data_IF_319079066145
#
_entry.id   IF_319079066145
#
_cell.length_a   1.000
_cell.length_b   1.000
_cell.length_c   1.000
_cell.angle_alpha   90.00
_cell.angle_beta   90.00
_cell.angle_gamma   90.00
#
_symmetry.space_group_name_H-M   'P 1'
#
loop_
_entity.id
_entity.type
_entity.pdbx_description
1 polymer ?
#
# COMPACT_ATOMS: atom_id res chain seq x y z
N UNK A 1 65.07 -14.07 13.86
CA UNK A 1 64.35 -14.49 13.30
C UNK A 1 62.82 -13.44 13.72
N UNK A 2 62.69 -12.64 12.54
CA UNK A 2 61.41 -12.39 12.57
C UNK A 2 61.11 -11.80 11.15
N UNK A 3 60.48 -12.66 10.40
CA UNK A 3 60.04 -12.29 8.91
C UNK A 3 58.60 -12.44 8.39
N UNK A 4 58.46 -11.99 7.34
CA UNK A 4 57.28 -12.06 6.58
C UNK A 4 55.84 -12.07 6.74
N UNK A 5 55.34 -10.97 6.46
CA UNK A 5 53.87 -10.57 5.79
C UNK A 5 53.88 -9.26 5.14
N UNK A 6 54.14 -9.63 3.57
CA UNK A 6 54.05 -8.39 2.76
C UNK A 6 53.42 -8.71 1.64
N UNK A 7 52.30 -8.03 0.37
CA UNK A 7 52.10 -8.13 -0.56
C UNK A 7 50.32 -8.26 -0.27
N UNK A 8 49.74 -7.85 -0.81
CA UNK A 8 49.33 -7.22 -1.81
C UNK A 8 48.68 -6.18 -1.66
N UNK A 9 48.38 -4.92 -2.19
CA UNK A 9 47.75 -3.23 -2.58
C UNK A 9 48.48 -2.58 -3.72
N UNK A 10 47.68 -2.60 -3.96
CA UNK A 10 47.73 -1.51 -5.54
C UNK A 10 47.26 -2.25 -7.24
N UNK A 11 47.02 -1.37 -7.86
CA UNK A 11 46.34 -1.33 -9.12
C UNK A 11 44.76 -1.04 -9.34
N UNK A 12 44.55 0.30 -9.72
CA UNK A 12 44.92 1.31 -9.92
C UNK A 12 44.21 2.56 -10.29
N UNK A 13 44.07 3.92 -9.93
CA UNK A 13 43.40 4.62 -10.53
C UNK A 13 44.43 5.67 -11.23
N UNK A 14 44.14 6.42 -12.32
CA UNK A 14 44.39 7.06 -12.87
C UNK A 14 44.04 7.12 -14.51
N UNK A 15 43.13 7.53 -14.80
CA UNK A 15 43.52 8.34 -16.40
C UNK A 15 42.80 10.34 -16.44
N UNK A 16 43.66 11.59 -16.82
CA UNK A 16 42.81 12.77 -17.04
C UNK A 16 42.61 12.83 -17.90
N UNK A 17 41.78 13.66 -18.22
CA UNK A 17 41.75 14.70 -19.22
C UNK A 17 42.65 15.59 -19.53
N UNK A 18 42.43 16.13 -20.43
CA UNK A 18 42.52 17.63 -21.07
C UNK A 18 41.72 18.54 -21.93
N UNK A 19 41.90 19.59 -22.20
CA UNK A 19 41.33 20.52 -22.08
C UNK A 19 40.34 20.95 -23.35
N UNK A 20 39.17 21.94 -23.19
CA UNK A 20 38.73 23.10 -24.40
C UNK A 20 39.47 23.56 -25.13
N UNK A 21 38.16 23.39 -26.60
CA UNK A 21 38.02 24.55 -27.35
C UNK A 21 37.03 24.11 -27.80
N UNK A 22 35.86 25.50 -27.78
CA UNK A 22 35.52 26.82 -28.54
C UNK A 22 34.59 26.43 -29.65
N UNK A 23 33.72 27.58 -30.03
CA UNK A 23 32.81 27.94 -30.52
C UNK A 23 32.94 27.52 -32.11
N UNK A 24 31.64 27.51 -32.58
CA UNK A 24 31.25 28.05 -34.15
C UNK A 24 29.26 26.84 -34.02
N UNK A 25 28.55 27.78 -34.13
CA UNK A 25 27.62 28.89 -34.92
C UNK A 25 27.60 28.32 -36.40
N UNK A 26 26.69 27.55 -37.18
CA UNK A 26 26.13 27.71 -38.11
C UNK A 26 24.76 27.49 -38.66
N UNK A 27 24.12 28.62 -38.51
CA UNK A 27 23.08 28.11 -38.88
C UNK A 27 23.56 28.22 -41.00
N UNK A 28 22.33 27.76 -41.54
CA UNK A 28 21.76 27.74 -42.81
C UNK A 28 21.42 27.42 -43.61
N UNK A 29 20.11 27.12 -44.57
CA UNK A 29 18.74 27.00 -44.75
C UNK A 29 18.42 26.39 -45.97
N UNK A 30 17.14 25.83 -46.07
CA UNK A 30 16.03 25.42 -47.40
C UNK A 30 16.74 23.96 -47.84
N UNK A 31 15.38 23.48 -47.82
CA UNK A 31 14.97 22.93 -49.26
C UNK A 31 13.03 22.67 -48.82
N UNK A 32 12.63 23.09 -49.87
CA UNK A 32 11.09 23.37 -50.68
C UNK A 32 10.25 22.28 -50.31
N UNK A 33 9.29 21.83 -50.05
CA UNK A 33 8.15 21.32 -50.44
C UNK A 33 8.34 21.20 -52.03
N UNK A 34 7.16 19.86 -52.28
CA UNK A 34 6.20 19.94 -53.07
C UNK A 34 4.64 19.66 -52.68
N UNK A 35 3.77 20.01 -52.01
CA UNK A 35 2.12 20.33 -52.61
C UNK A 35 1.58 18.83 -53.05
N UNK A 36 0.52 18.27 -52.47
CA UNK A 36 -0.64 17.57 -52.96
C UNK A 36 -1.77 18.17 -52.12
N UNK A 37 -2.92 18.51 -52.48
CA UNK A 37 -4.20 19.35 -52.12
C UNK A 37 -5.24 17.62 -52.04
N UNK A 38 -5.96 17.91 -50.91
CA UNK A 38 -7.39 17.46 -51.16
C UNK A 38 -8.06 17.32 -49.92
N UNK A 39 -8.84 18.77 -50.04
CA UNK A 39 -10.16 18.75 -49.57
C UNK A 39 -10.93 18.31 -48.29
N UNK A 40 -11.01 19.35 -47.46
CA UNK A 40 -12.38 19.16 -46.25
C UNK A 40 -13.42 19.54 -46.99
N UNK A 41 -14.53 18.64 -46.20
CA UNK A 41 -15.76 19.16 -46.33
C UNK A 41 -16.23 19.37 -45.33
N UNK A 42 -16.74 20.72 -45.06
CA UNK A 42 -18.04 21.21 -44.05
C UNK A 42 -19.01 21.19 -44.31
N UNK A 43 -19.76 20.58 -43.90
CA UNK A 43 -21.41 21.52 -43.61
C UNK A 43 -22.15 21.35 -42.75
N UNK A 44 -22.84 22.65 -42.46
CA UNK A 44 -23.15 22.80 -40.98
C UNK A 44 -24.98 22.20 -40.42
N UNK A 45 -25.22 22.44 -39.09
CA UNK A 45 -26.28 22.45 -38.64
C UNK A 45 -26.60 23.40 -37.47
N UNK A 46 -27.05 24.44 -37.63
CA UNK A 46 -27.66 25.19 -36.48
C UNK A 46 -28.89 24.80 -36.46
N UNK A 47 -28.97 24.75 -34.82
CA UNK A 47 -30.37 24.87 -34.02
C UNK A 47 -30.06 24.84 -32.64
N UNK A 48 -30.87 25.09 -31.34
CA UNK A 48 -31.10 26.50 -31.49
C UNK A 48 -31.13 26.94 -29.62
N UNK A 49 -30.93 27.69 -29.67
CA UNK A 49 -31.30 27.94 -27.42
C UNK A 49 -32.48 28.31 -27.01
N UNK A 50 -32.72 27.42 -26.06
CA UNK A 50 -33.53 27.77 -24.91
C UNK A 50 -33.43 28.39 -23.75
N UNK A 51 -33.71 29.60 -23.72
CA UNK A 51 -32.98 30.36 -22.49
C UNK A 51 -34.56 30.19 -21.85
N UNK A 52 -34.56 30.13 -20.19
CA UNK A 52 -35.31 30.80 -19.34
C UNK A 52 -34.65 30.90 -17.82
N UNK A 53 -35.27 31.86 -17.24
CA UNK A 53 -34.48 32.87 -16.88
C UNK A 53 -34.46 32.79 -14.99
N UNK A 54 -33.46 33.49 -14.79
CA UNK A 54 -33.02 33.39 -12.80
C UNK A 54 -34.10 34.57 -12.33
N UNK A 55 -34.41 35.16 -11.40
CA UNK A 55 -34.82 36.33 -10.72
C UNK A 55 -33.41 36.96 -9.57
N UNK A 56 -33.26 37.96 -10.03
CA UNK A 56 -32.56 38.83 -9.46
C UNK A 56 -33.62 39.88 -8.56
N UNK A 57 -32.84 40.52 -7.33
CA UNK A 57 -33.43 40.42 -5.88
C UNK A 57 -33.81 41.90 -5.24
N UNK A 58 -34.47 41.96 -4.23
CA UNK A 58 -34.42 42.85 -3.69
C UNK A 58 -36.16 43.12 -2.32
N UNK A 59 -35.61 43.84 -1.09
CA UNK A 59 -35.08 44.35 -0.22
C UNK A 59 -35.12 44.44 0.85
N UNK A 60 -33.76 44.85 1.65
CA UNK A 60 -33.84 44.82 3.29
C UNK A 60 -34.98 45.99 4.05
N UNK A 61 -35.47 45.23 5.21
CA UNK A 61 -35.71 46.56 7.00
C UNK A 61 -36.43 46.10 7.19
N UNK A 62 -35.84 45.52 8.54
CA UNK A 62 -36.14 46.06 9.89
C UNK A 62 -35.28 45.15 11.02
N UNK A 63 -34.77 46.28 12.18
CA UNK A 63 -34.20 46.32 13.15
C UNK A 63 -34.88 45.84 14.14
N UNK A 64 -34.74 44.79 14.90
CA UNK A 64 -34.90 45.28 16.64
C UNK A 64 -35.00 44.04 17.88
N UNK A 65 -33.53 43.84 18.45
CA UNK A 65 -34.20 43.45 19.36
C UNK A 65 -33.41 42.07 20.43
N UNK A 66 -32.55 41.72 20.90
CA UNK A 66 -32.50 40.65 21.77
C UNK A 66 -33.95 39.98 22.98
N UNK A 67 -34.12 38.52 22.43
CA UNK A 67 -34.82 38.48 24.00
C UNK A 67 -34.35 36.63 23.46
N UNK A 68 -33.84 36.61 24.95
CA UNK A 68 -33.40 34.54 24.38
C UNK A 68 -34.31 33.77 24.60
N UNK A 69 -34.98 32.94 23.77
CA UNK A 69 -35.64 31.65 24.05
C UNK A 69 -34.69 30.70 23.86
N UNK A 70 -34.42 30.46 25.00
CA UNK A 70 -33.54 28.70 24.92
C UNK A 70 -34.54 28.03 23.93
N UNK A 71 -34.02 27.44 22.52
CA UNK A 71 -34.41 26.08 21.71
C UNK A 71 -34.57 24.96 23.00
N UNK A 72 -35.59 23.93 22.79
CA UNK A 72 -35.58 22.90 23.41
C UNK A 72 -34.65 22.23 23.10
N UNK A 73 -33.39 21.42 23.80
CA UNK A 73 -32.14 20.58 23.03
C UNK A 73 -33.16 19.68 22.84
N UNK A 74 -33.57 19.42 21.80
CA UNK A 74 -34.28 17.62 21.26
C UNK A 74 -33.25 16.58 21.61
N UNK A 75 -33.87 15.73 22.26
CA UNK A 75 -32.91 14.36 22.20
C UNK A 75 -32.15 13.46 21.38
N UNK A 76 -31.07 14.11 20.47
CA UNK A 76 -31.20 13.70 18.86
C UNK A 76 -30.79 11.94 19.88
N UNK A 77 -31.47 10.68 19.38
CA UNK A 77 -31.55 9.29 19.12
C UNK A 77 -30.09 9.11 17.92
N UNK A 78 -29.77 7.89 18.32
CA UNK A 78 -28.78 7.57 17.67
C UNK A 78 -29.11 5.81 17.61
N UNK A 79 -28.58 5.40 16.43
CA UNK A 79 -28.81 3.80 16.07
C UNK A 79 -28.03 3.32 14.80
N UNK A 80 -27.44 2.28 15.33
CA UNK A 80 -26.80 1.15 13.89
C UNK A 80 -27.63 0.88 12.47
N UNK A 81 -27.50 1.38 11.48
CA UNK A 81 -28.17 0.58 10.37
C UNK A 81 -28.15 -0.72 10.29
N UNK A 82 -29.48 -1.18 10.17
CA UNK A 82 -29.76 -2.63 9.61
C UNK A 82 -29.30 -3.35 8.38
N UNK A 83 -30.11 -2.35 7.67
CA UNK A 83 -29.32 -2.17 6.33
C UNK A 83 -29.91 -1.21 5.53
N UNK A 84 -29.25 -0.63 4.04
CA UNK A 84 -29.82 -0.22 3.49
C UNK A 84 -29.97 -0.17 2.26
N UNK A 85 -31.30 -0.02 1.63
CA UNK A 85 -31.22 -0.11 -0.59
C UNK A 85 -31.10 1.12 -0.82
N UNK A 86 -29.67 1.04 -1.45
CA UNK A 86 -29.38 2.52 -2.22
C UNK A 86 -30.04 2.67 -3.39
N UNK A 87 -30.47 1.87 -4.03
CA UNK A 87 -31.14 1.26 -5.41
C UNK A 87 -32.59 2.52 -5.21
N UNK A 88 -33.44 1.57 -3.90
CA UNK A 88 -34.63 2.33 -3.46
C UNK A 88 -34.72 3.60 -2.32
N UNK A 89 -33.33 3.91 -1.95
CA UNK A 89 -33.28 4.96 -1.44
C UNK A 89 -33.66 5.23 -0.13
N UNK A 90 -33.65 3.70 0.82
CA UNK A 90 -34.67 3.52 2.37
C UNK A 90 -33.50 2.17 2.65
N UNK A 91 -33.92 2.21 3.92
CA UNK A 91 -33.14 1.47 4.85
C UNK A 91 -34.24 1.51 5.85
N UNK A 92 -33.24 0.77 6.98
CA UNK A 92 -33.83 0.67 8.56
C UNK A 92 -32.57 0.71 9.56
N UNK A 93 -33.06 1.25 10.47
CA UNK A 93 -32.11 1.68 11.92
C UNK A 93 -32.48 0.58 12.74
N UNK A 94 -31.88 0.20 13.82
CA UNK A 94 -31.86 -0.80 14.96
C UNK A 94 -32.82 0.09 16.17
N UNK A 95 -33.86 -0.46 16.33
CA UNK A 95 -34.33 0.46 17.75
C UNK A 95 -33.86 0.03 18.88
N UNK A 96 -32.94 1.58 19.45
CA UNK A 96 -32.26 1.39 20.30
C UNK A 96 -33.13 0.75 22.10
N UNK A 97 -34.55 1.08 21.53
CA UNK A 97 -35.23 1.08 23.27
C UNK A 97 -35.83 -0.75 22.99
N UNK A 98 -35.41 -1.32 21.49
CA UNK A 98 -36.63 -2.58 21.59
C UNK A 98 -37.74 -1.98 20.51
N UNK A 99 -38.22 -3.27 20.00
CA UNK A 99 -39.90 -2.58 19.01
C UNK A 99 -39.40 -2.94 17.11
N UNK A 100 -40.39 -1.96 16.71
CA UNK A 100 -40.18 -2.43 15.42
C UNK A 100 -38.55 -1.30 14.76
N UNK A 101 -37.99 -1.43 14.14
CA UNK A 101 -37.14 -1.19 13.32
C UNK A 101 -37.28 0.24 12.76
N UNK A 102 -36.43 1.42 12.87
CA UNK A 102 -37.05 2.78 12.79
C UNK A 102 -36.31 3.26 11.02
N UNK A 103 -37.47 3.81 10.21
CA UNK A 103 -37.18 3.71 8.43
C UNK A 103 -36.10 4.95 8.63
N UNK A 104 -35.19 4.69 7.88
CA UNK A 104 -34.50 6.21 7.11
C UNK A 104 -33.96 6.28 5.41
N UNK A 105 -34.53 7.30 5.17
CA UNK A 105 -34.32 7.45 3.63
C UNK A 105 -33.27 8.39 3.11
N UNK A 106 -33.10 8.54 1.97
CA UNK A 106 -31.86 9.00 1.70
C UNK A 106 -32.25 10.64 1.70
N UNK A 107 -33.25 11.07 1.78
CA UNK A 107 -33.31 12.26 1.68
C UNK A 107 -33.32 13.02 3.18
N UNK A 108 -33.51 12.40 4.24
CA UNK A 108 -33.35 12.75 5.56
C UNK A 108 -31.86 12.47 5.80
N UNK A 109 -31.04 12.26 5.08
CA UNK A 109 -29.18 11.94 4.96
C UNK A 109 -28.55 13.65 4.96
N UNK A 110 -28.47 14.24 5.95
CA UNK A 110 -28.11 15.79 5.46
C UNK A 110 -26.85 16.08 5.55
N UNK A 111 -25.76 15.15 5.83
CA UNK A 111 -24.17 15.08 5.86
C UNK A 111 -24.20 14.32 4.34
N UNK A 112 -24.82 13.86 3.51
CA UNK A 112 -24.87 13.62 2.12
C UNK A 112 -24.36 11.80 1.90
N UNK A 113 -23.95 11.72 3.74
CA UNK A 113 -23.61 10.13 3.20
C UNK A 113 -24.63 8.98 2.37
N UNK A 114 -23.96 7.76 2.32
CA UNK A 114 -25.35 7.24 2.40
C UNK A 114 -24.78 6.05 3.17
N UNK A 115 -26.37 5.46 4.41
CA UNK A 115 -26.05 4.61 5.24
C UNK A 115 -25.83 3.56 4.84
N UNK A 116 -25.02 2.55 5.42
CA UNK A 116 -24.40 1.19 4.57
C UNK A 116 -24.46 0.25 6.28
N UNK A 117 -24.68 -0.82 6.12
CA UNK A 117 -25.20 -1.76 7.03
C UNK A 117 -23.83 -1.70 8.31
N UNK A 118 -23.87 -1.74 9.62
CA UNK A 118 -23.36 -1.25 10.79
C UNK A 118 -22.89 -0.02 11.42
N UNK A 119 -23.13 0.78 10.40
CA UNK A 119 -22.58 2.17 10.13
C UNK A 119 -24.10 2.78 11.51
N UNK A 120 -23.49 3.95 12.15
CA UNK A 120 -24.46 4.47 13.49
C UNK A 120 -24.76 5.70 12.61
N UNK A 121 -25.94 6.91 13.04
CA UNK A 121 -26.18 7.35 12.78
C UNK A 121 -26.96 8.06 13.93
N UNK A 122 -26.50 9.38 14.21
CA UNK A 122 -27.42 10.38 14.72
C UNK A 122 -28.94 10.91 13.90
N UNK A 123 -30.15 11.20 14.69
CA UNK A 123 -31.48 11.76 13.60
C UNK A 123 -32.35 12.31 15.08
N UNK A 124 -33.22 12.74 14.66
CA UNK A 124 -34.49 12.82 15.52
C UNK A 124 -35.76 11.97 14.54
N UNK A 125 -36.92 11.20 15.82
CA UNK A 125 -37.62 10.66 15.18
C UNK A 125 -38.75 11.62 14.98
N UNK A 126 -38.98 11.64 13.71
CA UNK A 126 -40.12 12.18 12.88
C UNK A 126 -41.23 11.16 12.34
N UNK A 127 -41.89 11.54 12.03
CA UNK A 127 -43.22 10.45 11.20
C UNK A 127 -43.21 11.06 9.60
N UNK A 128 -43.00 9.63 9.19
CA UNK A 128 -43.49 9.24 7.60
C UNK A 128 -44.88 9.52 7.05
N UNK A 129 -44.96 9.77 5.83
CA UNK A 129 -46.10 10.10 5.08
C UNK A 129 -47.26 8.94 5.56
N UNK A 130 -46.87 7.80 6.19
CA UNK A 130 -48.26 7.08 6.70
C UNK A 130 -48.14 7.45 8.14
N UNK A 131 -47.64 8.10 8.89
CA UNK A 131 -47.72 7.98 10.21
C UNK A 131 -46.65 7.16 11.15
N UNK A 132 -45.52 6.63 10.78
CA UNK A 132 -44.66 5.49 10.84
C UNK A 132 -43.33 6.18 11.52
N UNK A 133 -42.80 5.96 12.91
CA UNK A 133 -41.74 6.56 12.75
C UNK A 133 -41.01 6.36 12.04
N UNK A 134 -39.66 7.52 11.51
CA UNK A 134 -38.84 7.52 10.55
C UNK A 134 -37.85 8.78 11.23
N UNK A 135 -36.64 7.87 10.87
CA UNK A 135 -35.33 9.20 11.38
C UNK A 135 -35.37 10.21 10.26
N UNK A 136 -34.79 11.50 10.61
CA UNK A 136 -35.27 12.64 10.08
C UNK A 136 -33.97 13.53 10.73
N UNK A 137 -33.42 14.29 9.84
CA UNK A 137 -32.08 15.17 10.10
C UNK A 137 -31.20 14.16 10.46
N UNK A 138 -30.48 13.08 9.70
CA UNK A 138 -29.79 11.82 9.69
C UNK A 138 -28.93 12.38 9.50
N UNK A 139 -27.42 12.05 10.03
CA UNK A 139 -26.32 12.55 10.21
C UNK A 139 -25.29 11.40 10.61
N UNK A 140 -24.41 10.88 9.73
CA UNK A 140 -23.26 9.51 10.51
C UNK A 140 -22.33 10.22 11.81
N UNK A 141 -22.68 9.59 12.71
CA UNK A 141 -21.99 9.35 14.01
C UNK A 141 -21.05 8.01 14.28
N UNK A 142 -20.62 6.72 13.01
CA UNK A 142 -19.70 6.03 12.81
C UNK A 142 -20.12 5.51 12.24
N UNK A 143 -18.88 5.33 11.12
CA UNK A 143 -18.68 4.79 9.49
C UNK A 143 -19.63 3.39 9.95
N UNK A 144 -19.81 2.45 9.06
CA UNK A 144 -20.25 1.16 9.20
C UNK A 144 -18.25 0.75 9.20
N UNK A 145 -18.46 -0.34 10.59
CA UNK A 145 -16.89 -0.57 10.81
C UNK A 145 -17.39 -2.05 9.00
N UNK A 146 -16.36 -1.68 7.78
CA UNK A 146 -16.06 -2.59 7.09
C UNK A 146 -16.27 -3.70 7.54
N UNK A 147 -16.68 -4.83 7.41
CA UNK A 147 -17.42 -5.77 7.69
C UNK A 147 -15.84 -6.61 7.92
N UNK A 148 -15.05 -7.04 8.73
CA UNK A 148 -14.11 -6.65 9.05
C UNK A 148 -13.73 -8.59 8.13
N UNK A 149 -13.10 -8.73 7.05
CA UNK A 149 -12.60 -9.48 6.61
C UNK A 149 -12.05 -10.39 7.94
N UNK A 150 -12.66 -11.32 8.34
CA UNK A 150 -12.60 -12.19 9.53
C UNK A 150 -10.89 -12.39 9.23
N UNK A 151 -10.16 -11.97 9.58
CA UNK A 151 -8.69 -11.70 10.04
C UNK A 151 -8.18 -12.60 10.71
N UNK A 152 -7.62 -13.61 10.76
CA UNK A 152 -7.01 -14.24 11.70
C UNK A 152 -5.53 -13.44 11.73
N UNK A 153 -5.31 -12.69 13.18
CA UNK A 153 -4.20 -11.99 12.98
C UNK A 153 -3.24 -13.27 13.96
N UNK A 154 -2.01 -13.39 12.17
CA UNK A 154 -1.24 -14.13 11.89
C UNK A 154 0.01 -14.20 12.96
N UNK A 155 0.72 -14.86 13.98
CA UNK A 155 1.35 -14.74 14.57
C UNK A 155 2.86 -14.38 13.77
N UNK A 156 3.15 -13.14 13.29
CA UNK A 156 4.18 -13.30 12.53
C UNK A 156 5.86 -13.98 13.01
N UNK A 157 5.46 -14.54 13.87
CA UNK A 157 7.18 -14.88 14.85
C UNK A 157 7.25 -16.19 15.00
N UNK A 158 6.28 -17.08 14.05
CA UNK A 158 5.90 -18.63 13.72
C UNK A 158 7.21 -19.01 13.69
N UNK A 159 8.04 -18.18 12.93
CA UNK A 159 9.54 -18.97 12.36
C UNK A 159 10.16 -19.04 13.99
N UNK A 160 10.54 -17.97 14.42
CA UNK A 160 11.52 -18.07 15.78
C UNK A 160 10.93 -19.00 16.46
N UNK A 161 9.33 -19.16 17.26
CA UNK A 161 8.77 -20.13 17.80
C UNK A 161 9.01 -21.29 17.61
N UNK A 162 8.98 -22.12 15.98
CA UNK A 162 9.30 -22.85 15.75
C UNK A 162 10.30 -23.79 15.30
N UNK A 163 11.87 -22.88 15.25
CA UNK A 163 13.19 -22.95 14.59
C UNK A 163 13.78 -21.89 15.30
N UNK A 164 15.54 -22.42 16.04
CA UNK A 164 16.43 -21.37 16.36
C UNK A 164 16.96 -20.63 15.20
N UNK A 165 16.71 -20.10 14.61
CA UNK A 165 18.18 -19.92 13.65
C UNK A 165 18.26 -18.74 13.73
N UNK A 166 19.80 -18.19 13.59
CA UNK A 166 20.56 -17.18 14.28
C UNK A 166 20.22 -16.01 12.68
N UNK A 167 19.18 -15.14 12.65
CA UNK A 167 18.88 -14.24 11.94
C UNK A 167 19.22 -13.04 12.58
N UNK A 168 19.66 -12.75 14.01
CA UNK A 168 19.86 -11.37 14.69
C UNK A 168 20.19 -10.09 14.19
N UNK A 169 21.63 -10.37 13.74
CA UNK A 169 22.19 -9.58 13.37
C UNK A 169 21.95 -8.83 11.85
N UNK A 170 22.08 -7.32 12.08
CA UNK A 170 21.88 -6.47 11.05
C UNK A 170 23.75 -6.38 10.74
N UNK A 171 24.53 -6.69 10.09
CA UNK A 171 25.63 -6.69 10.05
C UNK A 171 25.58 -8.31 8.99
N UNK A 172 26.74 -8.56 8.42
CA UNK A 172 27.32 -9.95 8.16
C UNK A 172 27.48 -11.28 9.05
N UNK A 173 27.78 -10.68 10.26
CA UNK A 173 27.83 -11.91 11.52
C UNK A 173 26.84 -12.76 11.83
N UNK A 174 25.74 -12.80 11.02
CA UNK A 174 24.82 -14.02 11.06
C UNK A 174 25.15 -14.64 9.92
N UNK A 175 25.50 -15.68 10.30
CA UNK A 175 26.36 -17.06 9.44
C UNK A 175 24.94 -17.65 8.54
N UNK A 176 23.80 -17.93 8.99
CA UNK A 176 22.69 -18.22 8.70
C UNK A 176 22.56 -17.29 7.23
N UNK A 177 22.32 -16.01 7.85
CA UNK A 177 21.91 -14.88 6.49
C UNK A 177 22.91 -14.59 5.46
N UNK A 178 23.90 -14.67 5.73
CA UNK A 178 24.98 -14.29 5.23
C UNK A 178 25.40 -15.88 3.94
N UNK A 179 24.97 -17.07 4.51
CA UNK A 179 24.71 -18.38 3.77
C UNK A 179 24.01 -18.50 2.50
N UNK A 180 23.09 -18.13 3.10
CA UNK A 180 21.62 -18.25 2.08
C UNK A 180 22.13 -17.26 1.14
N UNK A 181 22.15 -15.92 1.46
CA UNK A 181 22.87 -14.56 0.29
C UNK A 181 23.60 -15.13 -0.37
N UNK A 182 24.98 -15.89 -0.11
CA UNK A 182 25.82 -16.40 -0.91
C UNK A 182 25.41 -17.65 -1.95
N UNK A 183 24.47 -18.01 -1.50
CA UNK A 183 24.15 -19.56 -2.11
C UNK A 183 22.95 -18.84 -2.98
N UNK A 184 22.08 -17.87 -2.82
CA UNK A 184 20.95 -17.51 -3.44
C UNK A 184 21.88 -16.92 -5.05
N UNK A 185 20.66 -16.60 -5.77
CA UNK A 185 20.98 -15.89 -7.15
C UNK A 185 21.37 -14.49 -6.48
N UNK A 186 22.25 -13.26 -6.91
CA UNK A 186 22.99 -12.38 -6.54
C UNK A 186 22.00 -11.14 -6.55
N UNK A 187 21.27 -10.45 -5.45
CA UNK A 187 20.99 -9.57 -5.16
C UNK A 187 20.82 -8.34 -4.11
N UNK A 188 20.37 -6.97 -4.18
CA UNK A 188 20.52 -5.69 -2.98
C UNK A 188 19.31 -6.62 -2.18
N UNK A 189 20.18 -6.68 -1.11
CA UNK A 189 19.20 -7.36 0.38
C UNK A 189 19.11 -6.37 1.10
N UNK A 190 19.80 -4.48 0.62
CA UNK A 190 20.27 -4.31 2.05
C UNK A 190 18.75 -3.02 2.19
N UNK A 191 18.54 -2.90 3.36
CA UNK A 191 17.20 -2.45 3.88
C UNK A 191 17.88 -0.79 4.68
N UNK A 192 16.80 0.10 4.57
CA UNK A 192 16.94 1.86 5.23
C UNK A 192 15.75 1.85 5.18
N UNK A 193 15.25 2.26 6.07
CA UNK A 193 13.74 2.83 6.67
C UNK A 193 13.88 4.31 5.97
N UNK A 194 14.72 5.00 6.75
CA UNK A 194 14.79 6.70 6.68
C UNK A 194 16.67 6.78 5.79
N UNK A 195 16.56 7.81 4.83
CA UNK A 195 18.17 8.38 4.68
C UNK A 195 18.80 8.62 5.53
N UNK A 196 18.37 8.92 6.74
CA UNK A 196 19.36 9.04 7.69
C UNK A 196 19.82 8.01 8.94
N UNK A 197 19.31 6.59 8.32
CA UNK A 197 20.04 5.64 8.72
C UNK A 197 20.55 4.94 8.22
N UNK A 198 21.80 3.87 8.75
CA UNK A 198 22.62 3.12 8.22
C UNK A 198 21.80 1.66 7.63
N UNK A 199 22.35 1.16 6.46
CA UNK A 199 21.76 0.75 5.87
C UNK A 199 21.92 -1.13 6.87
N UNK A 200 21.07 -1.70 6.91
CA UNK A 200 21.21 -3.34 7.27
C UNK A 200 21.13 -3.98 6.21
N UNK A 201 22.31 -4.85 6.02
CA UNK A 201 23.05 -5.68 5.14
C UNK A 201 22.34 -6.66 4.71
N UNK A 202 21.38 -7.01 4.97
CA UNK A 202 20.32 -8.29 4.84
C UNK A 202 18.93 -8.04 5.27
N UNK A 203 18.55 -6.77 5.14
CA UNK A 203 17.39 -6.62 6.18
C UNK A 203 15.67 -7.12 5.13
N UNK A 204 16.11 -6.77 4.03
CA UNK A 204 15.52 -7.46 2.91
C UNK A 204 15.52 -8.99 3.49
N UNK A 205 16.29 -9.55 2.93
CA UNK A 205 16.52 -10.83 3.23
C UNK A 205 16.02 -11.58 4.28
N UNK A 206 16.20 -11.27 5.47
CA UNK A 206 15.92 -11.75 6.51
C UNK A 206 14.19 -11.54 6.58
N UNK A 207 13.53 -10.14 6.52
CA UNK A 207 12.30 -10.11 6.41
C UNK A 207 11.36 -11.30 5.16
N UNK A 208 12.26 -11.42 4.21
CA UNK A 208 11.51 -12.66 2.74
C UNK A 208 11.62 -13.68 3.49
N UNK A 209 12.70 -14.23 4.48
CA UNK A 209 12.64 -15.67 4.62
C UNK A 209 11.54 -15.79 5.96
N UNK A 210 11.30 -15.14 6.88
CA UNK A 210 10.80 -14.92 8.30
C UNK A 210 9.23 -14.76 7.49
N UNK A 211 8.77 -13.97 6.06
CA UNK A 211 7.15 -14.76 5.79
C UNK A 211 6.98 -15.30 4.56
N UNK A 212 8.03 -15.73 4.01
CA UNK A 212 8.13 -17.15 3.07
C UNK A 212 7.90 -18.29 4.31
N UNK A 213 8.15 -18.16 5.19
CA UNK A 213 7.91 -19.25 6.30
C UNK A 213 6.78 -19.23 6.98
N UNK A 214 6.31 -18.12 7.18
CA UNK A 214 4.40 -17.68 7.46
C UNK A 214 3.73 -18.21 6.76
N UNK A 215 3.97 -18.08 5.38
CA UNK A 215 3.24 -18.39 4.20
C UNK A 215 3.29 -20.04 4.20
N UNK A 216 4.42 -20.67 4.06
CA UNK A 216 4.60 -21.83 3.87
C UNK A 216 3.31 -22.83 5.16
N UNK A 217 3.64 -22.44 5.92
CA UNK A 217 2.78 -22.51 7.35
C UNK A 217 1.10 -22.53 6.81
N UNK A 218 0.74 -21.61 6.27
CA UNK A 218 -0.08 -21.44 6.06
C UNK A 218 -0.97 -22.57 4.83
N UNK A 219 0.24 -22.87 3.91
CA UNK A 219 -0.15 -23.55 2.64
C UNK A 219 0.51 -25.09 3.14
N UNK A 220 0.52 -25.35 4.94
CA UNK A 220 0.65 -26.79 5.04
C UNK A 220 2.38 -27.85 4.26
N UNK A 221 3.33 -26.42 3.75
CA UNK A 221 4.65 -27.07 3.05
C UNK A 221 5.43 -26.79 3.75
N UNK A 222 5.60 -26.83 5.33
CA UNK A 222 6.46 -27.17 6.20
C UNK A 222 6.40 -28.80 6.52
N UNK A 223 7.72 -29.42 6.22
CA UNK A 223 7.88 -30.90 6.21
C UNK A 223 8.86 -31.29 7.66
N UNK A 224 8.28 -31.84 8.40
CA UNK A 224 8.65 -32.35 9.69
C UNK A 224 8.52 -33.76 9.72
N UNK A 225 10.10 -34.27 9.99
CA UNK A 225 10.00 -35.55 10.15
C UNK A 225 10.67 -35.71 12.06
N UNK A 226 11.19 -37.14 11.86
CA UNK A 226 11.52 -37.22 13.20
C UNK A 226 12.48 -36.23 14.04
N UNK A 227 13.90 -36.79 13.21
CA UNK A 227 15.25 -36.24 13.45
C UNK A 227 15.83 -34.73 12.74
N UNK A 228 14.38 -34.15 11.83
CA UNK A 228 14.96 -33.64 10.95
C UNK A 228 13.60 -32.55 10.49
N UNK A 229 14.05 -31.40 9.76
CA UNK A 229 12.67 -30.45 9.60
C UNK A 229 13.13 -29.50 7.64
N UNK A 230 12.37 -29.42 7.42
CA UNK A 230 12.76 -28.37 6.19
C UNK A 230 11.38 -27.95 5.61
N UNK A 231 11.94 -26.49 4.73
CA UNK A 231 11.15 -25.63 4.24
C UNK A 231 11.59 -24.90 2.71
N UNK A 232 10.94 -25.51 1.99
CA UNK A 232 11.22 -24.21 0.58
C UNK A 232 11.83 -22.92 0.72
N UNK A 233 13.06 -22.12 0.69
CA UNK A 233 12.87 -21.01 0.99
C UNK A 233 12.79 -19.89 -0.33
N UNK A 234 12.00 -20.45 -1.53
CA UNK A 234 11.75 -20.13 -2.81
C UNK A 234 12.57 -19.33 -3.33
N UNK A 235 13.93 -19.26 -2.55
CA UNK A 235 14.84 -18.84 -3.80
C UNK A 235 15.92 -20.02 -4.35
N UNK A 236 16.72 -19.60 -5.49
CA UNK A 236 17.36 -20.64 -5.94
C UNK A 236 18.78 -20.10 -6.43
N UNK A 237 19.83 -21.56 -6.62
CA UNK A 237 20.88 -21.08 -6.82
C UNK A 237 20.87 -20.34 -8.12
N UNK A 238 22.63 -20.54 -8.57
CA UNK A 238 23.31 -19.76 -10.30
C UNK A 238 22.82 -21.11 -10.87
N UNK A 239 21.93 -22.28 -10.77
CA UNK A 239 21.15 -22.83 -12.09
C UNK A 239 19.90 -23.37 -11.83
N UNK A 240 18.96 -22.01 -10.60
CA UNK A 240 17.67 -22.24 -10.61
C UNK A 240 17.20 -23.45 -9.92
N UNK A 241 17.97 -24.45 -9.27
CA UNK A 241 17.73 -25.34 -8.36
C UNK A 241 17.29 -24.82 -6.35
N UNK A 242 16.03 -25.52 -6.54
CA UNK A 242 15.50 -24.96 -4.80
C UNK A 242 16.51 -25.21 -3.65
N UNK A 243 16.51 -23.70 -3.01
CA UNK A 243 17.15 -23.36 -1.78
C UNK A 243 16.43 -23.80 -0.82
N UNK A 244 16.66 -25.08 0.12
CA UNK A 244 15.68 -25.14 1.34
C UNK A 244 16.54 -24.83 2.76
N UNK A 245 15.52 -24.52 3.11
CA UNK A 245 16.22 -24.31 4.85
C UNK A 245 15.96 -25.70 5.59
N UNK A 246 17.44 -26.29 6.07
CA UNK A 246 17.28 -27.45 6.64
C UNK A 246 17.63 -27.42 8.10
N UNK A 247 16.79 -28.18 8.83
CA UNK A 247 16.48 -28.28 10.54
C UNK A 247 16.84 -29.60 11.53
N UNK A 248 17.42 -29.55 12.15
CA UNK A 248 17.70 -30.69 12.83
C UNK A 248 16.85 -30.47 14.57
N UNK A 249 16.34 -31.96 15.12
CA UNK A 249 16.09 -31.73 16.12
C UNK A 249 16.86 -30.74 17.07
N UNK A 250 16.19 -29.64 18.01
CA UNK A 250 17.07 -29.14 19.04
C UNK A 250 16.97 -29.79 20.45
N UNK A 251 18.12 -29.30 20.73
CA UNK A 251 18.26 -30.11 22.37
C UNK A 251 17.25 -29.66 23.48
N UNK A 252 16.57 -28.28 23.09
CA UNK A 252 15.85 -27.57 23.72
C UNK A 252 14.08 -28.40 23.72
N UNK A 253 13.39 -27.85 24.52
CA UNK A 253 11.64 -28.35 23.82
C UNK A 253 11.51 -27.45 22.94
N UNK A 254 11.70 -26.10 23.42
CA UNK A 254 11.18 -24.84 22.65
C UNK A 254 12.82 -23.68 22.10
N UNK A 255 12.39 -23.45 21.20
CA UNK A 255 11.74 -23.88 19.64
C UNK A 255 12.79 -25.53 19.20
N UNK A 256 11.72 -25.99 19.06
CA UNK A 256 12.18 -27.27 18.87
C UNK A 256 12.99 -28.01 17.74
N UNK A 257 13.26 -27.06 16.71
CA UNK A 257 14.37 -26.98 16.04
C UNK A 257 15.28 -26.10 15.47
N UNK A 258 16.59 -26.74 15.40
CA UNK A 258 17.44 -25.99 15.36
C UNK A 258 18.31 -25.47 13.98
N UNK A 259 18.28 -24.59 13.30
CA UNK A 259 19.21 -24.16 11.93
C UNK A 259 20.51 -25.21 12.10
N UNK A 260 20.35 -25.74 10.92
CA UNK A 260 21.56 -26.63 10.33
C UNK A 260 22.16 -26.15 9.25
N UNK A 261 21.72 -26.10 7.88
CA UNK A 261 22.26 -25.76 6.99
C UNK A 261 21.07 -24.87 5.83
N UNK A 262 21.68 -23.77 5.06
CA UNK A 262 20.74 -23.93 3.52
C UNK A 262 21.17 -24.73 2.89
N UNK A 263 20.54 -25.62 1.90
CA UNK A 263 20.90 -26.50 1.00
C UNK A 263 20.35 -27.01 -0.42
N UNK A 264 20.85 -27.08 -1.34
CA UNK A 264 20.41 -27.74 -2.60
C UNK A 264 20.22 -29.50 -2.49
N UNK A 265 18.83 -30.05 -2.92
CA UNK A 265 18.74 -31.35 -2.67
C UNK A 265 19.67 -32.08 -2.93
N UNK A 266 20.62 -32.84 -2.61
CA UNK A 266 21.29 -33.93 -3.50
C UNK A 266 22.68 -33.31 -3.86
N UNK A 267 23.15 -31.89 -3.43
CA UNK A 267 24.59 -31.40 -3.69
C UNK A 267 25.26 -31.71 -2.04
N UNK A 268 26.05 -32.20 -2.23
CA UNK A 268 27.18 -31.33 -0.90
C UNK A 268 26.68 -32.29 0.21
N UNK A 269 26.72 -32.39 1.25
CA UNK A 269 26.67 -33.34 2.28
C UNK A 269 25.52 -33.44 3.03
N UNK A 270 25.06 -31.58 3.01
CA UNK A 270 23.83 -31.17 3.78
C UNK A 270 22.48 -31.74 2.82
N UNK A 271 23.08 -31.51 1.57
CA UNK A 271 21.90 -31.54 0.49
C UNK A 271 21.34 -33.23 0.21
N UNK A 272 22.45 -33.89 0.30
CA UNK A 272 22.16 -35.59 0.16
C UNK A 272 21.73 -36.03 1.44
N UNK A 273 21.93 -35.36 2.65
CA UNK A 273 21.11 -35.92 3.52
C UNK A 273 19.84 -35.42 4.13
N UNK A 274 19.28 -33.98 3.10
CA UNK A 274 18.10 -33.41 3.04
C UNK A 274 17.61 -34.48 2.21
N UNK A 275 17.67 -35.07 0.93
CA UNK A 275 17.24 -36.08 0.04
C UNK A 275 16.86 -37.16 0.64
N UNK A 276 18.07 -37.64 1.40
CA UNK A 276 17.56 -39.22 1.59
C UNK A 276 16.50 -39.34 3.00
N UNK A 277 16.29 -38.14 3.77
CA UNK A 277 15.69 -38.24 4.71
C UNK A 277 14.79 -37.79 4.58
N UNK A 278 14.00 -37.09 3.77
CA UNK A 278 12.88 -35.74 4.05
C UNK A 278 12.39 -36.45 2.74
N UNK A 279 11.36 -37.24 2.23
CA UNK A 279 10.49 -37.06 0.88
C UNK A 279 9.01 -37.13 0.78
N UNK A 280 8.10 -36.78 0.26
CA UNK A 280 8.76 -35.95 -0.80
C UNK A 280 9.11 -34.47 -0.30
N UNK A 281 9.84 -33.75 -0.69
CA UNK A 281 10.15 -32.27 -0.32
C UNK A 281 9.62 -30.86 -0.69
N UNK A 282 9.63 -29.92 0.39
CA UNK A 282 8.56 -28.93 0.66
C UNK A 282 8.23 -28.09 -1.03
N UNK A 283 7.57 -28.09 -1.75
CA UNK A 283 7.30 -27.19 -2.84
C UNK A 283 7.51 -25.56 -2.48
N UNK A 284 7.42 -24.65 -3.22
CA UNK A 284 7.58 -23.12 -2.84
C UNK A 284 6.28 -22.38 -2.34
N UNK A 285 5.76 -21.56 -1.98
CA UNK A 285 5.67 -20.95 -1.27
C UNK A 285 4.36 -19.70 -2.68
N UNK A 286 3.40 -20.40 -2.86
CA UNK A 286 2.04 -20.09 -3.94
C UNK A 286 2.02 -18.53 -3.26
N UNK A 287 1.96 -17.17 -3.48
CA UNK A 287 1.18 -16.44 -3.36
C UNK A 287 -0.19 -16.05 -4.02
N UNK A 288 -0.32 -16.11 -5.73
CA UNK A 288 -1.51 -16.09 -6.36
C UNK A 288 -2.38 -17.19 -6.18
N UNK A 289 -4.02 -17.24 -5.89
CA UNK A 289 -5.12 -17.75 -6.26
C UNK A 289 -5.12 -17.68 -7.74
N UNK A 290 -5.42 -16.73 -8.10
CA UNK A 290 -6.14 -16.10 -9.36
C UNK A 290 -5.80 -14.93 -10.26
N UNK A 291 -6.14 -14.78 -11.08
CA UNK A 291 -5.93 -13.48 -12.06
C UNK A 291 -5.49 -11.75 -11.15
N UNK A 292 -6.85 -11.77 -10.50
CA UNK A 292 -7.41 -10.31 -9.68
C UNK A 292 -6.13 -10.20 -8.70
N UNK A 293 -5.26 -11.63 -7.98
CA UNK A 293 -3.94 -11.23 -7.40
C UNK A 293 -2.89 -10.42 -8.08
N UNK A 294 -3.17 -10.60 -9.58
CA UNK A 294 -1.71 -10.42 -10.31
C UNK A 294 -1.73 -9.20 -10.90
N UNK A 295 -2.95 -8.96 -11.81
CA UNK A 295 -3.41 -8.07 -12.75
C UNK A 295 -4.60 -6.92 -12.18
N UNK A 296 -3.97 -5.88 -12.48
CA UNK A 296 -4.78 -4.62 -11.27
C UNK A 296 -5.58 -4.03 -13.11
N UNK A 297 -6.84 -3.99 -12.50
CA UNK A 297 -8.22 -3.46 -13.95
C UNK A 297 -8.15 -2.10 -13.58
N UNK A 298 -7.60 -0.92 -14.13
CA UNK A 298 -7.43 0.38 -14.21
C UNK A 298 -8.96 1.05 -13.91
N UNK A 299 -9.95 0.29 -14.90
CA UNK A 299 -11.48 0.37 -14.98
C UNK A 299 -12.26 0.21 -13.64
N UNK A 300 -11.91 -1.00 -13.13
CA UNK A 300 -12.48 -1.70 -11.88
C UNK A 300 -13.02 0.07 -11.06
N UNK A 301 -14.60 -0.13 -10.28
CA UNK A 301 -14.61 0.75 -9.34
C UNK A 301 -13.72 0.64 -8.27
N UNK A 302 -13.06 1.94 -7.74
CA UNK A 302 -11.89 2.10 -6.84
C UNK A 302 -12.60 3.28 -5.52
N UNK A 303 -12.56 2.56 -4.17
CA UNK A 303 -13.03 3.49 -3.20
C UNK A 303 -11.96 3.37 -2.27
N UNK A 304 -11.65 5.13 -2.16
CA UNK A 304 -10.95 5.17 -1.42
C UNK A 304 -11.21 6.00 0.23
N UNK A 305 -10.60 5.48 1.03
CA UNK A 305 -10.45 5.54 2.97
C UNK A 305 -9.79 7.34 2.54
N UNK A 306 -9.85 8.19 2.37
CA UNK A 306 -8.82 8.57 2.22
C UNK A 306 -8.35 9.80 4.04
N UNK A 307 -9.90 9.51 4.51
CA UNK A 307 -9.38 10.01 6.34
C UNK A 307 -8.46 9.12 6.79
N UNK A 308 -8.85 8.17 6.85
CA UNK A 308 -7.38 6.97 7.32
C UNK A 308 -6.30 7.03 6.80
N UNK A 309 -6.46 7.23 5.45
CA UNK A 309 -4.85 6.91 4.44
C UNK A 309 -4.06 8.10 4.90
N UNK A 310 -5.12 9.74 5.16
CA UNK A 310 -4.25 10.59 5.80
C UNK A 310 -3.85 10.63 6.63
N UNK A 311 -4.97 10.84 7.96
CA UNK A 311 -4.75 10.95 9.06
C UNK A 311 -4.11 9.76 10.25
N UNK A 312 -4.17 8.53 9.94
CA UNK A 312 -3.37 7.41 10.08
C UNK A 312 -2.42 7.63 9.29
N UNK A 313 -2.10 7.73 7.96
CA UNK A 313 -0.87 7.55 7.16
C UNK A 313 0.43 8.87 8.05
N UNK A 314 -0.55 9.63 8.55
CA UNK A 314 0.27 11.12 9.17
C UNK A 314 1.20 10.54 10.30
N UNK A 315 0.06 9.91 11.41
CA UNK A 315 0.67 9.39 12.55
C UNK A 315 1.60 8.32 12.61
N UNK A 316 1.88 7.65 11.35
CA UNK A 316 2.75 6.39 11.09
C UNK A 316 3.83 7.08 10.45
N UNK A 317 4.12 8.23 10.45
CA UNK A 317 5.30 8.96 9.20
C UNK A 317 5.47 8.27 7.91
N UNK A 318 4.56 8.27 7.15
CA UNK A 318 4.13 7.77 6.02
C UNK A 318 4.16 8.48 4.89
N UNK A 319 4.63 10.27 4.95
CA UNK A 319 4.53 10.91 4.10
C UNK A 319 6.15 11.74 4.49
N UNK A 320 6.37 12.66 3.03
CA UNK A 320 7.28 12.91 2.83
C UNK A 320 7.23 14.61 3.50
N UNK A 321 8.32 14.63 4.26
CA UNK A 321 8.41 16.17 4.94
C UNK A 321 7.99 16.84 4.48
N UNK A 322 8.82 17.34 2.69
CA UNK A 322 8.26 18.13 2.28
C UNK A 322 6.77 18.50 1.78
N UNK A 323 5.91 17.51 1.91
CA UNK A 323 4.68 16.89 1.20
C UNK A 323 3.71 17.42 2.76
N UNK A 324 4.20 17.24 3.80
CA UNK A 324 3.68 17.73 5.47
C UNK A 324 3.64 19.28 5.23
N UNK A 325 5.06 19.82 4.63
CA UNK A 325 5.28 21.12 4.78
C UNK A 325 4.13 21.84 3.84
N UNK A 326 3.66 21.57 3.03
CA UNK A 326 2.96 22.01 1.93
C UNK A 326 1.87 21.76 2.03
N UNK A 327 1.43 20.69 2.90
CA UNK A 327 -0.13 20.27 2.54
C UNK A 327 -0.74 20.21 4.19
N UNK A 328 0.21 20.36 5.64
CA UNK A 328 -0.32 19.92 6.73
C UNK A 328 0.06 21.02 7.23
N UNK A 329 0.66 22.32 6.98
CA UNK A 329 0.49 23.37 8.26
C UNK A 329 2.46 23.75 8.19
N UNK A 330 3.27 23.10 7.53
CA UNK A 330 4.45 23.34 8.16
C UNK A 330 5.26 22.07 8.46
N UNK A 331 6.33 21.72 8.25
CA UNK A 331 7.82 20.96 8.78
C UNK A 331 9.05 21.23 9.71
N UNK A 332 8.91 21.02 10.44
CA UNK A 332 9.63 21.45 11.98
C UNK A 332 10.73 20.16 11.69
N UNK A 333 12.10 20.29 11.39
CA UNK A 333 13.19 18.64 11.49
C UNK A 333 13.07 18.61 12.89
N UNK A 334 13.71 20.07 13.77
CA UNK A 334 13.89 20.30 15.30
C UNK A 334 12.22 19.57 16.28
N UNK A 335 11.69 19.82 15.51
CA UNK A 335 10.24 19.43 16.90
C UNK A 335 10.22 17.70 16.28
N UNK A 336 10.42 17.28 15.22
CA UNK A 336 10.00 16.18 14.63
C UNK A 336 11.40 15.28 15.28
N UNK A 337 12.42 15.70 15.56
CA UNK A 337 13.78 14.69 15.38
C UNK A 337 13.63 15.09 17.48
N UNK A 338 12.61 15.92 17.55
CA UNK A 338 12.73 15.60 19.38
C UNK A 338 11.73 14.78 19.62
N UNK A 339 10.26 15.03 19.22
CA UNK A 339 9.47 14.10 19.73
C UNK A 339 8.52 13.90 18.69
N UNK A 340 8.97 12.95 17.61
CA UNK A 340 8.78 12.46 16.27
C UNK A 340 7.17 11.90 16.81
N UNK A 341 6.91 11.23 17.48
CA UNK A 341 5.64 10.75 17.52
C UNK A 341 4.32 11.68 18.07
N UNK A 342 4.52 12.44 18.85
CA UNK A 342 3.64 13.35 19.09
C UNK A 342 3.65 14.71 17.86
N UNK A 343 4.69 14.85 17.76
CA UNK A 343 4.77 15.88 16.62
C UNK A 343 4.16 15.79 15.82
N UNK A 344 4.13 14.23 14.61
CA UNK A 344 3.23 13.91 13.87
C UNK A 344 1.60 13.57 14.36
N UNK A 345 1.40 13.07 15.55
CA UNK A 345 -0.29 13.58 16.58
C UNK A 345 -0.61 14.86 15.97
N UNK A 346 0.28 15.99 16.53
CA UNK A 346 0.07 17.31 16.21
C UNK A 346 -0.38 18.14 14.80
N UNK A 347 0.83 17.27 13.80
CA UNK A 347 -0.28 17.86 12.73
C UNK A 347 -0.86 16.90 12.06
N UNK A 348 -1.41 16.05 12.36
CA UNK A 348 -2.88 15.30 12.05
C UNK A 348 -4.36 16.06 12.69
N UNK A 349 -3.49 16.35 14.17
CA UNK A 349 -4.95 16.82 15.24
C UNK A 349 -5.05 18.27 14.28
N UNK A 350 -3.67 19.62 14.11
CA UNK A 350 -3.76 20.29 13.73
C UNK A 350 -5.06 19.86 12.04
N UNK A 351 -4.72 19.33 11.07
CA UNK A 351 -5.01 19.20 9.76
C UNK A 351 -6.60 18.54 10.14
N UNK A 352 -7.10 17.61 11.13
CA UNK A 352 -7.99 17.24 11.41
C UNK A 352 -9.30 18.50 11.88
N UNK A 353 -8.49 19.77 12.23
CA UNK A 353 -9.25 20.98 12.60
C UNK A 353 -9.60 22.38 11.55
N UNK A 354 -8.76 22.38 10.42
CA UNK A 354 -8.84 23.01 9.71
C UNK A 354 -9.17 22.59 8.39
N UNK A 355 -10.32 22.46 8.33
CA UNK A 355 -11.41 22.02 6.86
C UNK A 355 -10.63 22.54 5.50
N UNK A 356 -9.92 24.01 5.41
CA UNK A 356 -9.64 23.85 4.00
C UNK A 356 -8.05 23.31 3.87
N UNK A 357 -7.72 23.38 4.83
CA UNK A 357 -6.45 22.77 4.89
C UNK A 357 -6.51 21.31 4.55
N UNK A 358 -7.45 20.88 4.91
CA UNK A 358 -7.75 19.29 4.80
C UNK A 358 -8.28 18.47 3.49
N UNK A 359 -9.16 19.77 2.84
CA UNK A 359 -9.36 19.61 1.96
C UNK A 359 -8.22 19.87 0.50
N UNK A 360 -7.33 21.03 1.14
CA UNK A 360 -6.36 20.91 0.07
C UNK A 360 -5.40 19.28 0.12
N UNK A 361 -4.91 19.09 1.49
CA UNK A 361 -4.54 17.78 0.86
C UNK A 361 -5.61 16.86 0.71
N UNK A 362 -6.11 16.74 0.88
CA UNK A 362 -7.03 15.71 -0.17
C UNK A 362 -7.24 15.31 -0.97
N UNK A 363 -7.58 16.70 -1.67
CA UNK A 363 -7.73 16.70 -3.08
C UNK A 363 -6.38 16.29 -4.07
N UNK A 364 -4.99 16.72 -3.49
CA UNK A 364 -3.83 16.43 -3.98
C UNK A 364 -3.25 14.87 -3.74
N UNK A 365 -4.18 13.93 -3.41
CA UNK A 365 -3.84 12.80 -3.13
C UNK A 365 -4.86 12.13 -3.75
N UNK A 366 -5.94 13.01 -3.68
CA UNK A 366 -6.94 12.33 -4.95
C UNK A 366 -6.95 12.27 -6.38
N UNK A 367 -5.94 13.39 -6.92
CA UNK A 367 -5.52 14.05 -7.50
C UNK A 367 -4.17 12.74 -8.40
N UNK A 368 -3.44 12.88 -7.14
CA UNK A 368 -2.44 11.44 -7.24
C UNK A 368 -2.64 10.45 -7.42
N UNK A 369 -3.57 9.95 -6.96
CA UNK A 369 -4.27 8.58 -7.41
C UNK A 369 -4.84 8.42 -8.75
N UNK A 370 -5.79 9.17 -9.09
CA UNK A 370 -6.41 9.41 -10.34
C UNK A 370 -5.20 9.50 -11.32
N UNK A 371 -3.89 9.89 -11.03
CA UNK A 371 -2.66 9.67 -12.35
C UNK A 371 -2.05 8.35 -12.24
N UNK A 372 -2.33 7.90 -11.04
CA UNK A 372 -1.81 6.39 -10.83
C UNK A 372 -2.26 5.14 -11.85
N UNK A 373 -3.69 5.87 -11.26
CA UNK A 373 -4.48 5.14 -12.26
C UNK A 373 -4.66 5.01 -13.59
N UNK A 374 -4.17 6.67 -14.28
CA UNK A 374 -3.71 6.70 -15.90
C UNK A 374 -2.39 5.97 -15.64
N UNK A 375 -1.63 5.18 -15.29
CA UNK A 375 -0.37 5.85 -15.20
C UNK A 375 -0.69 3.73 -15.56
N UNK A 376 -1.43 3.00 -15.11
CA UNK A 376 -1.56 1.52 -14.79
C UNK A 376 -2.27 1.20 -15.58
N UNK A 377 -3.01 2.03 -16.98
CA UNK A 377 -3.98 1.43 -18.16
C UNK A 377 -2.97 1.59 -19.01
N UNK A 378 -2.10 2.11 -18.91
CA UNK A 378 -1.04 2.87 -19.63
C UNK A 378 -0.13 1.57 -19.78
N UNK A 379 0.37 1.28 -18.71
CA UNK A 379 1.00 -0.31 -18.18
C UNK A 379 0.67 -0.53 -16.74
N UNK A 380 0.73 -2.09 -17.33
CA UNK A 380 -0.06 -3.25 -16.35
C UNK A 380 0.58 -3.45 -15.33
N UNK A 381 2.02 -3.40 -15.85
CA UNK A 381 3.34 -3.52 -14.77
C UNK A 381 3.48 -2.03 -13.69
N UNK A 382 2.75 -1.11 -14.09
CA UNK A 382 2.70 -0.18 -12.96
C UNK A 382 2.53 -0.41 -11.68
N UNK A 383 1.75 -0.98 -11.37
CA UNK A 383 1.41 -1.73 -10.14
C UNK A 383 2.17 -3.05 -9.57
N UNK A 384 2.87 -3.30 -8.67
CA UNK A 384 3.61 -4.02 -7.77
C UNK A 384 2.42 -4.90 -6.71
N UNK A 385 2.23 -5.98 -7.50
CA UNK A 385 1.59 -7.20 -6.28
C UNK A 385 2.42 -7.43 -5.08
N UNK A 386 1.48 -7.16 -3.89
CA UNK A 386 2.62 -7.64 -2.53
C UNK A 386 1.94 -8.62 -1.09
N UNK A 387 2.39 -8.98 -0.51
CA UNK A 387 1.64 -10.11 0.77
C UNK A 387 1.73 -9.43 1.83
N UNK A 388 0.49 -9.01 2.17
CA UNK A 388 0.13 -9.08 3.78
C UNK A 388 0.42 -10.07 4.53
N UNK A 389 1.54 -10.64 5.31
CA UNK A 389 1.68 -11.82 6.50
C UNK A 389 0.50 -11.61 7.63
N UNK A 390 0.18 -10.99 8.16
CA UNK A 390 -0.91 -10.91 8.99
C UNK A 390 -2.17 -11.07 8.94
N UNK A 391 -2.73 -11.38 7.75
CA UNK A 391 -3.77 -11.21 7.17
C UNK A 391 -3.61 -11.89 6.11
N UNK A 392 -2.53 -12.99 5.62
CA UNK A 392 -2.59 -13.97 4.48
C UNK A 392 -3.08 -13.54 3.17
N UNK A 393 -3.23 -12.20 2.79
CA UNK A 393 -3.95 -11.25 2.20
C UNK A 393 -2.92 -10.65 0.74
N UNK A 394 -3.24 -10.78 0.22
CA UNK A 394 -2.28 -10.58 -1.94
C UNK A 394 -3.00 -8.94 -1.28
N UNK A 395 -2.19 -8.02 -1.90
CA UNK A 395 -2.96 -6.74 -2.09
C UNK A 395 -1.69 -5.80 -2.88
N UNK A 396 -2.12 -4.46 -3.85
CA UNK A 396 -0.91 -4.01 -4.73
C UNK A 396 -0.46 -3.06 -4.35
N UNK A 397 0.36 -2.56 -4.76
CA UNK A 397 1.19 -1.06 -4.71
C UNK A 397 0.59 -0.50 -5.93
N UNK A 398 0.28 0.87 -5.85
CA UNK A 398 -0.07 2.05 -7.01
C UNK A 398 1.12 3.32 -6.78
N UNK A 399 1.61 3.26 -7.81
CA UNK A 399 3.08 4.62 -7.84
C UNK A 399 2.21 5.82 -7.30
N UNK A 400 2.36 6.39 -6.33
CA UNK A 400 1.95 7.79 -5.97
C UNK A 400 3.11 8.52 -6.17
N UNK A 401 2.51 10.18 -6.69
CA UNK A 401 3.37 11.14 -7.07
C UNK A 401 2.62 12.04 -6.00
N UNK A 402 3.11 12.57 -5.09
CA UNK A 402 2.54 13.62 -4.38
C UNK A 402 2.98 15.05 -4.84
N UNK A 403 4.41 15.39 -4.84
CA UNK A 403 4.92 16.35 -4.87
C UNK A 403 5.25 16.59 -6.29
N UNK A 404 5.74 15.97 -7.39
CA UNK A 404 6.03 15.65 -8.58
C UNK A 404 5.58 14.65 -9.39
N UNK A 405 4.47 15.01 -10.24
CA UNK A 405 4.18 13.85 -11.06
C UNK A 405 4.99 13.02 -12.32
N UNK A 406 6.19 13.26 -12.21
CA UNK A 406 7.22 12.51 -12.39
C UNK A 406 7.98 12.08 -11.69
N UNK A 407 7.66 12.20 -10.73
CA UNK A 407 8.65 11.08 -9.17
C UNK A 407 7.73 10.60 -8.18
N UNK A 408 7.95 9.18 -8.01
CA UNK A 408 6.75 8.90 -7.18
C UNK A 408 7.82 8.78 -5.93
N UNK A 409 6.57 9.19 -5.13
CA UNK A 409 6.87 9.51 -3.31
C UNK A 409 6.40 8.58 -2.34
N UNK A 410 5.52 8.14 -3.06
CA UNK A 410 5.32 6.82 -1.87
C UNK A 410 4.12 5.83 -2.68
N UNK A 411 3.76 4.35 -2.28
CA UNK A 411 3.09 3.62 -2.53
C UNK A 411 1.61 3.08 -1.85
N UNK A 412 -0.01 3.57 -2.66
CA UNK A 412 -0.75 3.06 -2.11
C UNK A 412 -0.94 2.18 -2.05
N UNK A 413 -1.33 1.00 -0.86
CA UNK A 413 -1.79 -0.19 -0.67
C UNK A 413 -3.06 -0.11 -1.25
N UNK A 414 -3.35 -1.17 -2.22
CA UNK A 414 -5.13 -1.39 -2.49
C UNK A 414 -5.18 -2.79 -2.27
N UNK A 415 -6.39 -3.14 -1.77
CA UNK A 415 -6.43 -4.45 -1.64
C UNK A 415 -8.01 -4.67 -2.90
N UNK A 416 -8.40 -5.93 -3.81
CA UNK A 416 -8.97 -6.54 -4.72
C UNK A 416 -10.23 -6.92 -3.80
N UNK A 417 -11.24 -6.55 -4.18
CA UNK A 417 -12.60 -7.20 -3.79
C UNK A 417 -13.68 -7.87 -4.80
N UNK A 418 -14.49 -8.48 -4.56
CA UNK A 418 -15.44 -9.12 -5.70
C UNK A 418 -16.77 -8.76 -4.87
N UNK A 419 -17.82 -7.68 -5.30
CA UNK A 419 -19.24 -7.50 -4.98
C UNK A 419 -20.11 -8.28 -6.19
N UNK A 420 -20.77 -9.07 -5.91
CA UNK A 420 -21.70 -9.79 -6.97
C UNK A 420 -20.98 -9.82 -8.40
N UNK A 421 -19.90 -10.64 -7.90
CA UNK A 421 -18.58 -10.89 -8.88
C UNK A 421 -17.97 -10.00 -10.43
N UNK A 422 -18.21 -8.76 -9.50
CA UNK A 422 -17.54 -7.35 -9.93
C UNK A 422 -16.16 -6.98 -9.08
N UNK A 423 -15.29 -7.02 -9.71
CA UNK A 423 -14.22 -6.30 -9.19
C UNK A 423 -14.31 -5.25 -8.66
N UNK A 424 -13.92 -5.04 -7.59
CA UNK A 424 -13.39 -3.76 -7.38
C UNK A 424 -11.99 -3.25 -6.54
N UNK A 425 -11.89 -1.86 -5.86
CA UNK A 425 -10.58 -1.98 -5.29
C UNK A 425 -11.08 -0.75 -3.76
N UNK A 426 -9.90 -1.37 -3.26
CA UNK A 426 -10.03 -0.47 -1.85
C UNK A 426 -8.77 0.39 -1.54
N UNK A 427 -8.55 1.13 -2.02
CA UNK A 427 -7.09 1.76 -1.14
C UNK A 427 -7.61 1.94 0.31
N UNK A 428 -6.51 1.39 0.86
CA UNK A 428 -6.34 0.83 2.10
C UNK A 428 -5.21 1.91 3.43
N UNK A 429 -4.01 1.56 2.97
CA UNK A 429 -3.38 2.97 3.49
C UNK A 429 -2.39 3.09 2.52
N UNK A 430 -1.20 4.53 2.51
CA UNK A 430 -0.29 4.45 2.05
C UNK A 430 0.78 3.99 2.84
N UNK A 431 2.59 3.76 2.07
CA UNK A 431 3.41 3.40 2.44
C UNK A 431 4.71 3.86 1.71
N UNK A 432 5.78 4.38 2.67
CA UNK A 432 6.60 4.87 2.49
C UNK A 432 7.76 4.01 0.91
N UNK A 433 7.73 4.04 0.19
CA UNK A 433 8.88 3.41 -0.92
C UNK A 433 9.70 2.30 0.15
N UNK A 434 10.22 2.61 0.57
CA UNK A 434 11.78 1.01 1.10
C UNK A 434 10.40 -0.18 1.90
N UNK A 435 9.28 0.36 2.50
CA UNK A 435 8.62 -0.68 2.92
C UNK A 435 8.02 -1.26 1.50
N UNK A 436 7.13 -0.30 1.37
CA UNK A 436 6.43 -0.98 0.05
C UNK A 436 7.22 -2.20 -1.15
N UNK A 437 8.73 -1.74 -1.33
CA UNK A 437 9.68 -2.28 -2.02
C UNK A 437 10.20 -3.42 -0.84
N UNK A 438 10.26 -3.67 0.23
CA UNK A 438 10.57 -4.74 0.99
C UNK A 438 9.34 -5.54 1.04
N UNK A 439 7.99 -5.24 0.96
CA UNK A 439 7.03 -5.99 1.45
C UNK A 439 6.70 -7.20 -0.66
N UNK A 440 6.70 -5.97 -1.49
CA UNK A 440 6.82 -6.72 -2.58
C UNK A 440 7.52 -7.32 -3.33
N UNK A 441 9.19 -7.33 -2.28
CA UNK A 441 9.83 -8.44 -3.19
C UNK A 441 9.58 -9.77 -2.49
N UNK A 442 9.31 -10.07 -0.84
CA UNK A 442 8.10 -10.90 -0.82
C UNK A 442 7.68 -11.93 -1.36
N UNK A 443 7.08 -11.13 -2.67
CA UNK A 443 6.31 -12.25 -3.41
C UNK A 443 7.05 -12.53 -4.91
N UNK A 444 7.82 -10.96 -5.45
CA UNK A 444 9.00 -11.36 -6.86
C UNK A 444 9.54 -10.18 -6.51
N UNK A 445 10.78 -10.40 -7.45
CA UNK A 445 11.81 -9.38 -7.22
C UNK A 445 11.23 -8.44 -8.76
N UNK A 446 11.08 -6.82 -7.86
CA UNK A 446 9.89 -5.81 -8.69
C UNK A 446 10.89 -5.32 -10.24
N UNK A 447 11.41 -6.05 -10.70
CA UNK A 447 12.36 -5.63 -11.42
C UNK A 447 12.72 -6.59 -12.70
N UNK A 448 12.68 -6.41 -14.14
CA UNK A 448 12.80 -7.85 -15.06
C UNK A 448 14.87 -7.19 -14.91
N UNK A 449 14.98 -8.56 -14.99
CA UNK A 449 16.90 -8.68 -15.10
C UNK A 449 17.24 -9.11 -16.81
N UNK A 450 16.65 -9.08 -17.44
CA UNK A 450 17.07 -9.93 -18.87
C UNK A 450 16.57 -8.82 -19.82
N UNK A 451 15.63 -8.11 -20.22
CA UNK A 451 15.00 -7.30 -20.67
C UNK A 451 15.16 -5.90 -20.73
N UNK A 452 16.88 -5.34 -20.35
CA UNK A 452 17.49 -4.26 -20.13
C UNK A 452 17.78 -3.33 -21.34
N UNK A 453 16.90 -2.64 -21.86
CA UNK A 453 17.59 -1.88 -23.33
C UNK A 453 18.98 -1.52 -22.93
N UNK A 454 19.60 -0.67 -22.06
CA UNK A 454 20.97 -0.56 -21.79
C UNK A 454 21.66 -1.89 -21.84
N UNK A 455 21.62 -2.52 -21.55
CA UNK A 455 22.60 -4.30 -21.63
C UNK A 455 22.38 -4.48 -23.24
N UNK A 456 21.11 -4.64 -23.84
CA UNK A 456 20.91 -5.24 -24.91
C UNK A 456 20.92 -4.15 -26.25
N UNK A 457 20.87 -2.73 -26.27
CA UNK A 457 20.92 -1.77 -27.33
C UNK A 457 22.36 -1.20 -27.23
N UNK A 458 22.83 -1.29 -25.91
CA UNK A 458 24.21 -0.36 -26.21
C UNK A 458 23.68 1.03 -25.67
N UNK A 459 24.64 1.62 -24.28
CA UNK A 459 24.10 2.88 -24.79
C UNK A 459 25.11 3.68 -25.21
#
# INVERSE_FOLDING_TARGET
>A
MLEKWTKWASLGKAAETPEKAAEASTKNPDQKDPTARVTEKVAPHQTSANISPEPKPKPAERTESSTGSSEPVESRSSAEVKFFLADKNYGFLLNPNGGKDILIHRSEVVDGTVPQKGAVYWFNIGMDRQQRPCAVNASLKVGAEAAPVPVVDYDTKELFDWAFIPLFSRDSTSKAISELASLALTEDWRYRESPTEDFDEFGILRNYIKFTFTRLRHEGKVITGDQFATFNTGLVDRFYEPIHAFFEKNDRPSPPWKWRSFCVSGQGEEGKLLARTLQPLPEAASYFKNIDDLYFDAEAPFDEDLDHIVLDGIKRNRYPHDFLDTYAGGFSLQDYVSNRDAYLASIAERLNNDDAMYRRLRNRLKDAILLARKRVSWNYRAVVPQYYPKHNLMSFLLPISLMDDTKVDAALVVQSNRVDGKLRYQGYTIYPLAYAYRNARLVAKPISDWLDPERILGA
#
